data_IF_699476453251
#
_entry.id   IF_699476453251
#
_cell.length_a   1.000
_cell.length_b   1.000
_cell.length_c   1.000
_cell.angle_alpha   90.00
_cell.angle_beta   90.00
_cell.angle_gamma   90.00
#
_symmetry.space_group_name_H-M   'P 1'
#
loop_
_entity.id
_entity.type
_entity.pdbx_description
1 polymer ?
#
# COMPACT_ATOMS: atom_id res chain seq x y z
N UNK A 1 2.40 21.17 34.48
CA UNK A 1 2.77 20.12 32.93
C UNK A 1 2.14 19.24 32.04
N UNK A 2 2.28 20.46 30.54
CA UNK A 2 1.57 20.17 29.79
C UNK A 2 1.24 18.62 29.38
N UNK A 3 0.49 17.77 29.45
CA UNK A 3 0.68 15.87 29.41
C UNK A 3 0.99 16.14 27.58
N UNK A 4 2.18 15.44 27.29
CA UNK A 4 2.03 15.37 25.95
C UNK A 4 1.60 14.09 25.72
N UNK A 5 0.01 13.92 25.58
CA UNK A 5 -0.04 12.43 24.86
C UNK A 5 -0.43 12.61 23.09
N UNK A 6 0.68 11.33 23.07
CA UNK A 6 0.86 11.56 21.45
C UNK A 6 -0.40 11.42 20.80
N UNK A 7 -1.08 12.14 19.73
CA UNK A 7 -1.70 12.54 18.86
C UNK A 7 -1.98 10.70 18.00
N UNK A 8 -3.22 10.06 17.72
CA UNK A 8 -3.17 8.54 16.93
C UNK A 8 -3.81 8.98 15.98
N UNK A 9 -2.90 9.37 14.84
CA UNK A 9 -3.63 9.41 13.58
C UNK A 9 -3.82 8.39 13.13
N UNK A 10 -5.18 7.91 12.69
CA UNK A 10 -6.06 6.56 12.03
C UNK A 10 -5.98 7.05 10.59
N UNK A 11 -5.25 6.18 9.58
CA UNK A 11 -5.22 6.42 7.89
C UNK A 11 -6.68 5.82 7.46
N UNK A 12 -7.40 6.58 7.21
CA UNK A 12 -9.23 6.10 6.62
C UNK A 12 -9.10 6.04 5.18
N UNK A 13 -8.14 6.64 4.05
CA UNK A 13 -8.10 6.43 3.11
C UNK A 13 -7.71 5.21 2.05
N UNK A 14 -7.65 4.64 2.64
CA UNK A 14 -7.06 3.37 2.70
C UNK A 14 -7.56 2.32 1.85
N UNK A 15 -9.00 2.14 2.05
CA UNK A 15 -9.42 1.47 0.67
C UNK A 15 -9.80 1.71 -0.38
N UNK A 16 -10.45 3.49 -0.24
CA UNK A 16 -10.56 4.21 -1.54
C UNK A 16 -8.93 4.17 -2.48
N UNK A 17 -8.40 4.00 -1.81
CA UNK A 17 -6.78 4.17 -2.16
C UNK A 17 -6.33 2.56 -3.33
N UNK A 18 -7.07 1.38 -2.45
CA UNK A 18 -6.85 0.29 -2.73
C UNK A 18 -7.41 0.33 -4.07
N UNK A 19 -8.96 0.58 -3.73
CA UNK A 19 -10.10 0.47 -5.46
C UNK A 19 -9.44 1.55 -6.11
N UNK A 20 -8.62 2.52 -6.48
CA UNK A 20 -8.26 3.17 -7.49
C UNK A 20 -7.06 2.58 -7.78
N UNK A 21 -5.96 1.56 -6.76
CA UNK A 21 -4.94 1.05 -7.52
C UNK A 21 -5.59 -0.20 -8.52
N UNK A 22 -6.63 -1.00 -8.25
CA UNK A 22 -7.15 -1.89 -8.76
C UNK A 22 -7.88 -1.29 -9.88
N UNK A 23 -8.70 -0.49 -9.96
CA UNK A 23 -9.02 -0.15 -11.48
C UNK A 23 -8.21 0.95 -12.64
N UNK A 24 -6.92 1.30 -12.07
CA UNK A 24 -6.21 1.94 -12.91
C UNK A 24 -5.24 0.33 -13.18
N UNK A 25 -5.50 -0.49 -13.31
CA UNK A 25 -4.62 -1.74 -13.74
C UNK A 25 -3.20 -1.55 -13.07
N UNK A 26 -2.78 -1.06 -12.12
CA UNK A 26 -1.33 -0.72 -11.75
C UNK A 26 -0.89 -1.80 -10.80
N UNK A 27 -1.20 -3.28 -10.74
CA UNK A 27 -1.35 -4.35 -10.69
C UNK A 27 0.30 -4.54 -11.75
N UNK A 28 1.23 -3.74 -12.13
CA UNK A 28 2.07 -4.38 -12.90
C UNK A 28 3.24 -5.02 -12.66
N UNK A 29 2.80 -6.42 -12.53
CA UNK A 29 3.40 -7.90 -11.78
C UNK A 29 4.61 -7.49 -13.26
N UNK A 30 6.09 -7.02 -12.37
CA UNK A 30 7.24 -6.59 -13.13
C UNK A 30 7.21 -8.69 -13.95
N UNK A 31 7.06 -9.25 -14.26
CA UNK A 31 7.81 -10.36 -14.81
C UNK A 31 9.22 -10.11 -15.23
N UNK A 32 10.31 -10.12 -14.58
CA UNK A 32 11.75 -10.16 -14.79
C UNK A 32 12.09 -11.38 -16.15
N UNK A 33 12.46 -11.42 -16.80
CA UNK A 33 12.73 -12.19 -18.05
C UNK A 33 13.49 -13.20 -17.52
N UNK A 34 14.80 -12.99 -16.89
CA UNK A 34 16.08 -13.46 -16.28
C UNK A 34 15.38 -14.05 -14.63
N UNK A 35 14.67 -14.00 -14.34
CA UNK A 35 14.18 -14.60 -12.98
C UNK A 35 13.86 -16.20 -12.98
N UNK A 36 15.24 -16.78 -12.14
CA UNK A 36 14.80 -17.99 -12.18
C UNK A 36 13.34 -18.15 -11.01
N UNK A 37 12.65 -18.60 -10.95
CA UNK A 37 11.28 -18.81 -10.32
C UNK A 37 11.67 -20.51 -9.48
N UNK A 38 11.68 -20.29 -8.21
CA UNK A 38 12.33 -21.58 -7.44
C UNK A 38 10.79 -22.13 -6.81
N UNK A 39 10.12 -23.39 -6.63
CA UNK A 39 9.00 -23.81 -6.50
C UNK A 39 9.43 -23.31 -4.45
#
# INVERSE_FOLDING_TARGET
MSSWTPTRYKTTNWSSYNSALKRRGSLTIWFDPSMIWSP
#
